data_IF_047045544568
#
_entry.id   IF_047045544568
#
_cell.length_a   1.000
_cell.length_b   1.000
_cell.length_c   1.000
_cell.angle_alpha   90.00
_cell.angle_beta   90.00
_cell.angle_gamma   90.00
#
_symmetry.space_group_name_H-M   'P 1'
#
loop_
_entity.id
_entity.type
_entity.pdbx_description
1 polymer ?
#
# COMPACT_ATOMS: atom_id res chain seq x y z
N UNK A 1 -13.71 -1.38 31.51
CA UNK A 1 -13.02 -1.44 30.67
C UNK A 1 -12.46 -0.83 29.75
N UNK A 2 -11.66 0.30 29.96
CA UNK A 2 -11.07 1.45 29.66
C UNK A 2 -10.22 0.79 28.48
N UNK A 3 -10.95 0.68 26.66
CA UNK A 3 -10.24 0.45 25.47
C UNK A 3 -9.38 1.65 25.13
N UNK A 4 -7.79 1.45 25.91
CA UNK A 4 -6.82 2.27 25.61
C UNK A 4 -6.89 2.04 23.95
N UNK A 5 -6.96 3.68 23.24
CA UNK A 5 -6.95 3.36 21.85
C UNK A 5 -5.25 2.69 21.15
N UNK A 6 -4.80 2.51 20.64
CA UNK A 6 -3.26 2.38 20.06
C UNK A 6 -3.28 3.27 19.20
N UNK A 7 -2.62 3.68 19.78
CA UNK A 7 -1.60 4.88 19.44
C UNK A 7 -0.37 4.91 17.67
N UNK A 8 -1.76 5.53 16.88
CA UNK A 8 -1.59 4.95 15.42
C UNK A 8 0.05 5.93 15.03
N UNK A 9 0.48 6.51 15.71
CA UNK A 9 1.62 7.23 15.64
C UNK A 9 3.02 6.38 14.99
N UNK A 10 3.21 5.60 15.54
CA UNK A 10 4.42 4.62 16.06
C UNK A 10 4.63 3.86 14.67
N UNK A 11 4.74 3.75 13.36
CA UNK A 11 5.96 3.19 12.93
C UNK A 11 7.14 3.41 13.30
N UNK A 12 8.13 2.22 13.40
CA UNK A 12 9.05 2.11 14.10
C UNK A 12 10.01 3.05 13.49
N UNK A 13 10.68 3.37 14.18
CA UNK A 13 11.97 4.79 13.67
C UNK A 13 12.66 4.14 12.16
N UNK A 14 13.05 2.75 12.59
CA UNK A 14 13.54 2.21 11.32
C UNK A 14 12.67 2.14 10.24
N UNK A 15 11.03 2.21 10.26
CA UNK A 15 10.40 2.52 8.59
C UNK A 15 10.71 3.71 8.19
N UNK A 16 11.08 4.78 9.47
CA UNK A 16 11.14 5.92 8.56
C UNK A 16 12.28 6.62 8.03
N UNK A 17 13.38 5.58 8.08
CA UNK A 17 14.55 5.57 7.94
C UNK A 17 14.98 4.84 6.59
N UNK A 18 14.26 3.81 6.65
CA UNK A 18 14.16 2.71 5.00
C UNK A 18 13.10 3.60 4.42
N UNK A 19 12.04 3.97 4.36
CA UNK A 19 11.54 5.08 3.47
C UNK A 19 12.53 6.13 2.95
N UNK A 20 13.14 6.62 3.82
CA UNK A 20 13.67 7.82 2.67
C UNK A 20 14.87 6.86 1.90
N UNK A 21 15.55 6.10 2.14
CA UNK A 21 16.41 5.21 1.27
C UNK A 21 15.71 4.99 0.01
N UNK A 22 14.70 3.82 0.09
CA UNK A 22 13.69 3.71 -0.44
C UNK A 22 13.14 4.42 -1.61
N UNK A 23 12.66 5.69 -1.34
CA UNK A 23 12.06 7.14 -2.21
C UNK A 23 13.53 7.49 -2.86
N UNK A 24 14.43 7.39 -2.05
CA UNK A 24 15.74 7.86 -2.91
C UNK A 24 15.99 6.88 -3.93
N UNK A 25 15.94 5.70 -3.77
CA UNK A 25 16.42 4.39 -4.87
C UNK A 25 15.04 4.19 -5.65
N UNK A 26 13.58 4.92 -5.19
CA UNK A 26 12.76 4.42 -6.83
C UNK A 26 13.11 5.89 -7.05
N UNK A 27 12.97 6.96 -6.59
CA UNK A 27 13.50 8.29 -7.37
C UNK A 27 14.73 8.39 -8.44
N UNK A 28 15.57 7.63 -8.32
CA UNK A 28 16.65 7.12 -9.14
C UNK A 28 16.09 5.99 -10.11
N UNK A 29 14.80 5.39 -10.35
CA UNK A 29 14.54 4.83 -11.15
C UNK A 29 14.88 3.06 -10.33
N UNK A 30 15.77 3.01 -9.62
CA UNK A 30 15.86 1.27 -9.20
C UNK A 30 14.36 0.39 -9.01
N UNK A 31 14.19 -0.25 -9.56
CA UNK A 31 13.45 -1.41 -9.54
C UNK A 31 13.72 -1.68 -7.57
N UNK A 32 12.41 -1.27 -6.68
CA UNK A 32 12.75 -2.05 -5.63
C UNK A 32 11.45 -3.54 -5.41
N UNK A 33 11.56 -4.01 -6.13
CA UNK A 33 9.91 -5.04 -6.30
C UNK A 33 8.98 -4.42 -6.35
N UNK A 34 7.73 -4.66 -6.24
CA UNK A 34 6.39 -4.01 -6.25
C UNK A 34 5.95 -2.47 -5.71
N UNK A 35 7.25 -2.00 -5.85
CA UNK A 35 6.90 -0.79 -4.64
C UNK A 35 7.15 0.33 -5.43
N UNK A 36 6.33 1.73 -5.69
CA UNK A 36 6.07 2.58 -6.30
C UNK A 36 5.99 3.70 -5.47
N UNK A 37 6.12 5.12 -5.91
CA UNK A 37 6.10 6.43 -4.61
C UNK A 37 4.38 6.95 -5.30
N UNK A 38 3.94 6.64 -4.20
CA UNK A 38 2.59 7.51 -3.80
C UNK A 38 2.96 8.83 -3.74
N UNK A 39 2.32 9.72 -4.14
CA UNK A 39 2.09 11.25 -3.96
C UNK A 39 0.91 11.51 -3.62
N UNK A 40 0.85 12.12 -2.28
CA UNK A 40 -0.82 12.48 -1.84
C UNK A 40 -1.06 13.52 -1.13
N UNK A 41 -1.63 14.95 -1.24
CA UNK A 41 -2.08 16.12 -0.92
C UNK A 41 -2.28 15.56 1.05
N UNK A 42 -1.28 16.27 1.47
CA UNK A 42 -1.30 15.95 3.26
C UNK A 42 -2.87 17.17 3.63
N UNK A 43 -3.80 16.02 4.56
CA UNK A 43 -5.35 16.55 4.73
C UNK A 43 -5.06 17.08 5.75
N UNK A 44 -3.76 17.43 6.15
CA UNK A 44 -3.47 18.74 7.57
C UNK A 44 -2.72 20.30 6.98
N UNK A 45 -1.85 19.90 6.08
CA UNK A 45 -0.81 20.82 5.32
C UNK A 45 -1.32 21.31 3.72
N UNK A 46 -2.07 20.62 3.58
CA UNK A 46 -2.18 20.91 2.22
C UNK A 46 -0.55 20.55 0.81
N UNK A 47 0.67 20.64 1.90
CA UNK A 47 1.19 19.95 1.00
C UNK A 47 1.11 18.60 0.27
N UNK A 48 1.82 18.00 -0.67
CA UNK A 48 2.35 17.12 -1.14
C UNK A 48 3.23 16.48 -0.25
N UNK A 49 2.67 14.66 -0.40
CA UNK A 49 3.66 13.70 0.85
C UNK A 49 3.83 12.51 -0.17
N UNK A 50 4.98 12.05 -0.29
CA UNK A 50 5.38 11.37 -0.80
C UNK A 50 5.44 9.87 -0.07
N UNK A 51 5.21 8.73 -0.44
CA UNK A 51 5.58 7.30 0.42
C UNK A 51 5.59 6.32 -0.89
N UNK A 52 6.89 5.50 -0.48
CA UNK A 52 6.52 4.41 -1.21
C UNK A 52 5.39 3.30 -0.26
N UNK A 53 4.83 2.55 -1.45
CA UNK A 53 3.58 2.00 -1.42
C UNK A 53 3.84 0.50 -2.43
N UNK A 54 3.29 -0.45 -2.07
CA UNK A 54 3.00 -1.37 -2.29
C UNK A 54 1.83 -1.06 -3.50
N UNK A 55 1.86 -1.70 -4.55
CA UNK A 55 1.87 -1.81 -5.71
C UNK A 55 1.36 -3.29 -6.02
N UNK A 56 0.30 -3.88 -6.29
CA UNK A 56 -0.75 -4.83 -6.78
C UNK A 56 -0.69 -4.73 -8.17
N UNK A 57 -0.94 -5.43 -9.38
CA UNK A 57 -1.21 -5.03 -10.72
C UNK A 57 -1.48 -6.51 -11.47
N UNK A 58 -2.52 -6.35 -11.74
CA UNK A 58 -2.48 -8.17 -12.59
C UNK A 58 -4.33 -7.49 -13.21
N UNK A 59 -4.28 -8.19 -14.29
CA UNK A 59 -5.61 -8.49 -15.00
C UNK A 59 -6.33 -6.89 -15.53
N UNK A 60 -5.67 -5.89 -15.87
CA UNK A 60 -5.63 -4.90 -15.96
C UNK A 60 -6.01 -4.03 -14.96
N UNK A 61 -6.19 -4.42 -13.80
CA UNK A 61 -6.68 -3.48 -12.46
C UNK A 61 -5.11 -3.03 -11.37
N UNK A 62 -5.43 -2.12 -10.40
CA UNK A 62 -4.08 -2.04 -9.92
C UNK A 62 -4.83 -1.71 -8.58
N UNK A 63 -3.99 -1.92 -7.67
CA UNK A 63 -4.64 -2.02 -6.06
C UNK A 63 -3.21 -1.48 -5.01
N UNK A 64 -2.89 -0.56 -4.40
CA UNK A 64 -2.03 -0.09 -2.64
C UNK A 64 -2.85 -0.85 -1.96
N UNK A 65 -1.57 -1.13 -0.96
CA UNK A 65 -1.89 -1.73 0.20
C UNK A 65 -1.82 -1.27 1.28
N UNK A 66 -2.11 -0.78 2.38
CA UNK A 66 -1.83 -0.54 3.42
C UNK A 66 -0.98 -1.56 4.39
N UNK A 67 -0.13 -1.96 4.10
CA UNK A 67 0.50 -3.26 4.98
C UNK A 67 0.86 -2.83 6.42
N UNK A 68 1.14 -1.47 6.61
CA UNK A 68 1.22 -1.40 8.29
C UNK A 68 0.36 -0.38 8.26
N UNK A 69 -1.50 -0.68 8.03
CA UNK A 69 -2.50 -0.17 8.65
C UNK A 69 -2.70 1.38 8.39
N UNK A 70 -3.28 1.69 9.30
CA UNK A 70 -3.70 3.12 9.51
C UNK A 70 -2.96 3.97 9.87
N UNK A 71 -1.62 4.73 8.81
CA UNK A 71 -0.86 5.55 8.30
C UNK A 71 -0.90 6.61 7.98
N UNK A 72 0.14 7.75 7.87
CA UNK A 72 -0.69 8.83 7.21
C UNK A 72 -0.66 8.43 6.12
N UNK A 73 -0.13 8.12 4.82
CA UNK A 73 -0.43 8.20 3.79
C UNK A 73 -2.00 7.86 3.31
N UNK A 74 -2.25 6.92 4.26
CA UNK A 74 -3.53 6.13 3.82
C UNK A 74 -4.80 6.99 4.30
N UNK A 75 -4.26 7.73 5.51
CA UNK A 75 -5.15 8.85 5.78
C UNK A 75 -5.43 9.97 5.03
N UNK A 76 -4.31 10.58 4.45
CA UNK A 76 -3.95 11.73 3.49
C UNK A 76 -5.11 11.10 1.63
N UNK A 77 -4.94 9.78 1.76
CA UNK A 77 -5.45 9.41 0.55
C UNK A 77 -7.28 9.68 0.68
N UNK A 78 -7.62 8.55 1.87
CA UNK A 78 -8.93 8.49 2.37
C UNK A 78 -9.25 10.04 2.24
N UNK A 79 -8.74 11.10 2.63
CA UNK A 79 -9.22 12.63 2.83
C UNK A 79 -9.24 13.37 1.64
N UNK A 80 -8.41 12.74 0.22
CA UNK A 80 -7.89 13.39 -0.75
C UNK A 80 -9.08 12.82 -2.02
N UNK A 81 -9.06 11.65 -1.81
CA UNK A 81 -9.72 10.66 -2.98
C UNK A 81 -8.55 9.96 -4.37
N UNK A 82 -7.81 11.19 -4.54
CA UNK A 82 -7.05 11.10 -5.54
C UNK A 82 -5.19 10.76 -5.36
N UNK A 83 -4.98 10.52 -5.76
CA UNK A 83 -2.97 10.95 -5.88
C UNK A 83 -2.19 10.63 -7.05
N UNK A 84 -1.27 10.79 -6.90
CA UNK A 84 -0.08 10.82 -8.18
C UNK A 84 0.49 9.72 -7.92
N UNK A 85 0.48 8.87 -8.86
CA UNK A 85 1.70 7.58 -8.68
C UNK A 85 2.83 7.16 -9.65
N UNK A 86 3.95 6.93 -9.19
CA UNK A 86 5.33 7.11 -10.09
C UNK A 86 5.39 5.46 -10.51
N UNK A 87 5.20 4.98 -11.28
CA UNK A 87 5.45 3.79 -12.00
C UNK A 87 6.31 3.82 -13.74
N UNK A 88 7.21 2.57 -13.52
CA UNK A 88 7.72 2.55 -14.40
C UNK A 88 8.87 4.09 -14.95
N UNK A 89 9.23 4.79 -14.12
CA UNK A 89 9.16 6.15 -14.68
C UNK A 89 8.69 7.00 -15.15
N UNK A 90 7.58 7.07 -15.12
CA UNK A 90 5.78 7.74 -15.29
C UNK A 90 4.87 8.19 -14.00
N UNK A 91 4.64 9.38 -14.59
CA UNK A 91 3.90 9.74 -12.98
C UNK A 91 2.39 9.57 -13.64
N UNK A 92 1.23 9.20 -13.12
CA UNK A 92 0.03 8.97 -13.33
C UNK A 92 -1.09 9.59 -12.15
N UNK A 93 -1.51 10.23 -13.01
CA UNK A 93 -2.82 10.48 -11.45
C UNK A 93 -4.03 9.94 -11.94
N UNK A 94 -4.21 9.53 -10.88
CA UNK A 94 -5.64 7.80 -10.44
C UNK A 94 -6.04 8.57 -9.38
N UNK A 95 -7.59 8.07 -9.69
CA UNK A 95 -8.62 7.97 -8.70
C UNK A 95 -8.11 7.09 -7.63
N UNK A 96 -8.54 7.12 -6.58
CA UNK A 96 -7.98 5.71 -5.35
C UNK A 96 -9.42 5.49 -4.68
N UNK A 97 -10.27 4.60 -4.98
CA UNK A 97 -11.01 3.88 -4.22
C UNK A 97 -10.65 2.94 -3.06
N UNK A 98 -11.21 3.45 -1.57
CA UNK A 98 -11.02 2.86 -0.44
C UNK A 98 -11.90 1.43 -0.92
N UNK A 99 -11.36 0.07 -0.78
CA UNK A 99 -12.61 -1.26 -0.71
C UNK A 99 -13.08 -1.04 0.71
N UNK A 100 -14.28 -1.38 0.61
CA UNK A 100 -15.17 -1.85 1.89
C UNK A 100 -14.50 -3.43 2.28
N UNK A 101 -15.33 -3.87 3.55
CA UNK A 101 -14.58 -4.66 4.29
C UNK A 101 -15.11 -6.29 3.11
N UNK A 102 -15.88 -6.59 2.65
CA UNK A 102 -16.74 -7.71 1.47
C UNK A 102 -15.47 -7.77 0.87
N UNK A 103 -15.39 -6.12 -0.29
CA UNK A 103 -14.34 -6.06 -1.37
C UNK A 103 -13.07 -6.29 -1.28
N UNK A 104 -12.67 -5.99 0.15
CA UNK A 104 -11.02 -6.04 0.66
C UNK A 104 -10.76 -7.42 1.15
N UNK A 105 -11.36 -8.11 1.82
CA UNK A 105 -11.45 -9.58 2.21
C UNK A 105 -11.27 -10.63 0.57
N UNK A 106 -12.56 -10.27 -0.10
CA UNK A 106 -12.30 -10.59 -1.32
C UNK A 106 -10.79 -10.33 -2.13
N UNK A 107 -10.30 -9.48 -2.07
CA UNK A 107 -9.13 -9.01 -2.81
C UNK A 107 -7.92 -10.00 -2.05
N UNK A 108 -7.71 -9.79 -0.94
CA UNK A 108 -6.64 -10.55 0.05
C UNK A 108 -6.66 -11.97 -0.44
N UNK A 109 -8.40 -12.99 -0.26
CA UNK A 109 -8.58 -14.12 -0.45
C UNK A 109 -8.20 -14.76 -1.98
N UNK A 110 -8.46 -13.58 -2.72
CA UNK A 110 -8.48 -14.48 -4.11
C UNK A 110 -7.15 -13.64 -4.92
N UNK A 111 -7.54 -12.12 -5.23
CA UNK A 111 -6.74 -11.78 -6.10
C UNK A 111 -5.10 -11.43 -5.69
N UNK A 112 -4.84 -11.25 -4.28
CA UNK A 112 -2.62 -10.85 -3.47
C UNK A 112 -2.80 -12.20 -3.77
N UNK A 113 -3.37 -13.52 -3.28
CA UNK A 113 -2.91 -15.04 -3.03
C UNK A 113 -2.54 -15.59 -4.36
N UNK A 114 -3.22 -15.04 -5.70
CA UNK A 114 -2.83 -15.31 -7.19
C UNK A 114 -1.82 -14.75 -7.36
N UNK A 115 -1.67 -13.06 -7.09
CA UNK A 115 -0.60 -12.36 -7.31
C UNK A 115 0.95 -13.39 -7.05
N UNK A 116 0.74 -13.42 -5.60
CA UNK A 116 1.57 -14.18 -4.79
C UNK A 116 2.15 -14.80 -5.66
N UNK A 117 1.32 -16.04 -5.78
CA UNK A 117 1.09 -17.36 -6.53
C UNK A 117 1.97 -17.02 -7.71
N UNK A 118 2.09 -15.92 -8.52
CA UNK A 118 2.67 -16.00 -9.62
C UNK A 118 3.90 -15.99 -9.40
N UNK A 119 4.06 -14.90 -8.50
CA UNK A 119 5.35 -14.57 -8.23
C UNK A 119 6.67 -15.98 -8.28
N UNK A 120 7.97 -15.79 -9.06
CA UNK A 120 9.26 -16.85 -8.92
C UNK A 120 9.08 -16.67 -7.58
N UNK A 121 9.73 -18.29 -7.06
CA UNK A 121 9.96 -18.83 -5.53
C UNK A 121 10.68 -17.67 -5.09
N UNK A 122 11.77 -17.00 -5.45
CA UNK A 122 12.32 -16.09 -4.52
C UNK A 122 11.22 -15.05 -4.13
N UNK A 123 10.57 -14.23 -4.94
CA UNK A 123 9.54 -13.35 -4.31
C UNK A 123 8.09 -13.73 -3.74
N UNK A 124 8.14 -15.01 -4.02
CA UNK A 124 6.80 -15.84 -2.89
C UNK A 124 7.94 -15.52 -1.58
N UNK A 125 9.02 -16.38 -1.74
CA UNK A 125 9.97 -16.22 -0.18
C UNK A 125 10.18 -14.60 0.31
N UNK A 126 10.66 -13.54 -0.51
CA UNK A 126 10.89 -12.76 -0.07
C UNK A 126 8.83 -11.63 0.29
N UNK A 127 8.27 -11.94 -0.19
CA UNK A 127 6.65 -11.50 0.64
C UNK A 127 6.32 -12.12 1.54
N UNK A 128 6.42 -13.60 1.69
CA UNK A 128 6.11 -13.81 3.25
C UNK A 128 6.95 -14.08 4.58
N UNK A 129 8.26 -13.12 3.65
CA UNK A 129 9.50 -13.25 5.05
C UNK A 129 9.08 -11.67 5.56
N UNK A 130 8.86 -10.97 4.17
CA UNK A 130 8.50 -9.58 4.54
C UNK A 130 6.73 -9.20 5.71
N UNK A 131 6.25 -10.09 5.00
CA UNK A 131 4.57 -10.26 5.81
C UNK A 131 5.31 -10.70 7.23
N UNK A 132 5.71 -11.68 7.62
CA UNK A 132 6.67 -12.06 9.21
C UNK A 132 6.95 -11.03 9.95
N UNK A 133 8.41 -10.07 8.80
CA UNK A 133 9.10 -9.47 9.40
C UNK A 133 8.21 -7.81 10.21
N UNK A 134 7.37 -7.61 9.42
CA UNK A 134 6.54 -6.54 9.86
C UNK A 134 4.86 -6.65 10.88
N UNK A 135 5.04 -7.93 11.37
CA UNK A 135 3.56 -8.65 11.71
C UNK A 135 2.64 -8.53 10.96
N UNK A 136 2.71 -8.92 10.05
CA UNK A 136 1.31 -9.03 8.94
C UNK A 136 1.27 -10.09 8.18
N UNK A 137 1.23 -10.97 8.97
CA UNK A 137 1.06 -12.46 8.38
C UNK A 137 -0.15 -12.95 8.01
N UNK A 138 -1.50 -12.37 8.47
CA UNK A 138 -2.74 -12.18 8.44
C UNK A 138 -3.03 -11.65 6.71
N UNK A 139 -2.41 -11.32 5.91
CA UNK A 139 -2.07 -10.76 4.71
C UNK A 139 -2.69 -12.04 4.15
N UNK A 140 -1.62 -12.79 4.37
CA UNK A 140 -1.88 -14.14 3.24
C UNK A 140 -2.49 -15.30 4.16
N UNK A 141 -2.46 -15.34 5.85
CA UNK A 141 -2.95 -16.16 5.89
C UNK A 141 -4.99 -16.33 6.58
N UNK A 142 -4.84 -15.18 6.92
CA UNK A 142 -6.24 -14.75 7.58
C UNK A 142 -7.08 -13.29 6.20
N UNK A 143 -7.83 -13.81 5.37
CA UNK A 143 -8.26 -12.56 4.65
C UNK A 143 -9.19 -11.71 5.03
N UNK A 144 -9.89 -11.89 6.40
CA UNK A 144 -11.08 -11.49 7.00
C UNK A 144 -10.51 -10.08 7.76
N UNK A 145 -9.60 -11.22 8.55
CA UNK A 145 -8.74 -10.23 9.72
C UNK A 145 -7.58 -9.09 8.85
N UNK A 146 -6.74 -9.45 7.92
CA UNK A 146 -6.04 -8.47 6.98
C UNK A 146 -7.33 -7.51 6.25
N UNK A 147 -8.18 -7.84 5.94
CA UNK A 147 -9.22 -6.70 5.45
C UNK A 147 -9.82 -5.72 6.73
N UNK A 148 -10.25 -6.81 7.56
CA UNK A 148 -10.29 -5.12 8.81
C UNK A 148 -9.44 -4.46 9.60
N UNK A 149 -7.78 -4.93 9.04
CA UNK A 149 -6.64 -4.00 9.37
C UNK A 149 -5.67 -3.49 8.90
N UNK A 150 -5.66 -4.01 6.95
CA UNK A 150 -5.13 -3.58 6.44
C UNK A 150 -6.50 -2.92 5.19
N UNK A 151 -5.84 -1.51 5.07
CA UNK A 151 -6.37 -0.70 4.35
C UNK A 151 -6.49 -1.08 2.88
N UNK A 152 -7.01 -0.97 1.80
CA UNK A 152 -6.80 -1.78 0.72
C UNK A 152 -7.63 -0.49 -0.58
N UNK A 153 -6.71 0.11 -1.13
CA UNK A 153 -7.42 1.10 -2.46
C UNK A 153 -7.00 0.78 -3.46
N UNK A 154 -8.07 0.65 -4.66
CA UNK A 154 -8.13 0.23 -6.22
C UNK A 154 -8.01 1.83 -7.06
N UNK A 155 -6.90 1.65 -7.35
CA UNK A 155 -6.39 2.93 -8.40
C UNK A 155 -7.21 2.84 -9.86
N UNK A 156 -8.10 3.73 -9.79
CA UNK A 156 -8.59 3.88 -11.10
C UNK A 156 -7.66 4.92 -12.25
N UNK A 157 -7.83 4.74 -13.41
CA UNK A 157 -7.13 6.03 -14.30
C UNK A 157 -8.43 7.12 -14.22
N UNK A 158 -7.88 8.30 -13.94
CA UNK A 158 -8.47 9.77 -13.99
C UNK A 158 -8.42 9.91 -15.96
N UNK A 159 -9.81 9.73 -16.19
CA UNK A 159 -9.61 9.63 -17.84
C UNK A 159 -9.31 11.33 -17.97
N UNK A 160 -8.18 11.18 -19.03
CA UNK A 160 -8.04 12.18 -19.86
C UNK A 160 -9.33 12.45 -20.63
N UNK A 161 -9.90 13.98 -20.12
CA UNK A 161 -11.11 14.51 -20.79
C UNK A 161 -10.33 15.27 -22.06
#
# INVERSE_FOLDING_TARGET
>A
MTSTPIDASTAPSFVRHSNRITLGLLRLGLPMGPNVILTVRGRTSGLPRSAPVALVETDGRRWILGAYGEVNWVRNLRAAGEADIAVHGRTEHVEAVELDQVSATAFFRDTLTAYVGRLPRFGRLFARTLFRTISAEEILTDPELAAARRPVFELLPLGRC
#
